data_IF_112077712367
#
_entry.id   IF_112077712367
#
_cell.length_a   1.000
_cell.length_b   1.000
_cell.length_c   1.000
_cell.angle_alpha   90.00
_cell.angle_beta   90.00
_cell.angle_gamma   90.00
#
_symmetry.space_group_name_H-M   'P 1'
#
loop_
_entity.id
_entity.type
_entity.pdbx_description
1 polymer ?
#
# COMPACT_ATOMS: atom_id res chain seq x y z
N UNK A 1 -17.85 19.93 -1.06
CA UNK A 1 -17.83 20.50 -2.14
C UNK A 1 -16.86 21.58 -2.93
N UNK A 2 -15.37 22.06 -2.42
CA UNK A 2 -14.33 22.18 -3.22
C UNK A 2 -14.49 22.29 -5.08
N UNK A 3 -13.44 20.74 -4.80
CA UNK A 3 -13.75 20.72 -6.37
C UNK A 3 -15.10 20.54 -7.34
N UNK A 4 -16.10 20.32 -6.60
CA UNK A 4 -17.94 20.40 -7.67
C UNK A 4 -17.96 22.32 -7.65
N UNK A 5 -17.62 23.04 -7.26
CA UNK A 5 -17.79 24.76 -7.56
C UNK A 5 -16.02 24.82 -8.23
N UNK A 6 -15.40 24.29 -8.00
CA UNK A 6 -14.43 24.75 -9.32
C UNK A 6 -14.73 24.37 -10.69
N UNK A 7 -15.70 23.09 -10.74
CA UNK A 7 -15.65 22.75 -12.02
C UNK A 7 -17.34 23.76 -12.66
N UNK A 8 -18.18 23.95 -11.60
CA UNK A 8 -19.44 24.46 -12.15
C UNK A 8 -18.84 25.41 -12.36
N UNK A 9 -18.27 26.41 -11.70
CA UNK A 9 -17.39 27.91 -12.09
C UNK A 9 -17.52 27.87 -13.49
N UNK A 10 -16.25 26.81 -13.37
CA UNK A 10 -15.47 26.97 -14.63
C UNK A 10 -16.66 26.60 -16.24
N UNK A 11 -17.23 25.65 -15.90
CA UNK A 11 -18.57 25.62 -16.84
C UNK A 11 -19.63 26.59 -16.80
N UNK A 12 -19.60 27.14 -15.96
CA UNK A 12 -20.57 28.82 -15.87
C UNK A 12 -20.26 29.69 -16.60
N UNK A 13 -18.90 29.67 -17.05
CA UNK A 13 -18.50 30.63 -17.30
C UNK A 13 -17.59 30.14 -18.84
N UNK A 14 -17.82 29.20 -19.23
CA UNK A 14 -17.50 28.56 -20.52
C UNK A 14 -17.44 29.22 -22.03
N UNK A 15 -16.54 29.67 -22.68
CA UNK A 15 -17.41 30.15 -23.80
C UNK A 15 -17.55 29.04 -25.16
N UNK A 16 -17.52 28.15 -24.66
CA UNK A 16 -18.40 27.13 -25.61
C UNK A 16 -19.10 26.05 -25.16
N UNK A 17 -20.19 25.67 -26.22
CA UNK A 17 -21.38 24.77 -25.35
C UNK A 17 -20.18 24.06 -24.63
N UNK A 18 -21.35 23.20 -23.89
CA UNK A 18 -21.12 22.21 -22.45
C UNK A 18 -22.09 21.41 -22.45
N UNK A 19 -21.93 19.42 -22.96
CA UNK A 19 -23.10 18.67 -22.91
C UNK A 19 -22.50 17.93 -21.93
N UNK A 20 -23.16 17.57 -20.86
CA UNK A 20 -23.02 16.57 -19.90
C UNK A 20 -24.02 15.44 -20.40
N UNK A 21 -23.42 14.20 -20.35
CA UNK A 21 -24.25 13.07 -20.97
C UNK A 21 -23.48 11.95 -19.90
N UNK A 22 -24.94 12.12 -18.75
CA UNK A 22 -24.99 10.55 -17.73
C UNK A 22 -25.07 9.24 -18.10
N UNK A 23 -23.61 8.48 -18.85
CA UNK A 23 -23.59 7.58 -19.57
C UNK A 23 -22.13 6.16 -18.50
N UNK A 24 -22.69 5.27 -19.00
CA UNK A 24 -23.60 4.50 -19.79
C UNK A 24 -24.99 4.17 -19.05
N UNK A 25 -25.49 3.08 -20.05
CA UNK A 25 -27.18 2.46 -18.89
C UNK A 25 -26.57 2.07 -17.44
N UNK A 26 -26.90 2.40 -16.51
CA UNK A 26 -26.96 2.27 -15.13
C UNK A 26 -25.96 2.96 -14.80
N UNK A 27 -25.26 4.36 -15.41
CA UNK A 27 -24.42 4.88 -14.84
C UNK A 27 -25.18 5.97 -14.19
N UNK A 28 -24.47 6.78 -13.08
CA UNK A 28 -25.60 7.97 -12.15
C UNK A 28 -24.91 9.44 -11.88
N UNK A 29 -25.40 10.15 -11.80
CA UNK A 29 -24.96 11.70 -11.84
C UNK A 29 -25.81 11.82 -10.59
N UNK A 30 -24.89 11.31 -9.91
CA UNK A 30 -25.90 11.65 -7.48
C UNK A 30 -24.48 12.45 -7.34
N UNK A 31 -25.21 13.28 -5.90
CA UNK A 31 -24.13 14.19 -5.33
C UNK A 31 -23.95 15.30 -6.19
N UNK A 32 -21.96 15.34 -6.25
CA UNK A 32 -21.55 16.66 -7.26
C UNK A 32 -21.84 16.34 -8.55
N UNK A 33 -22.13 15.09 -9.59
CA UNK A 33 -22.62 14.69 -10.36
C UNK A 33 -23.96 15.74 -10.74
N UNK A 34 -24.86 15.57 -9.59
CA UNK A 34 -26.04 16.43 -9.98
C UNK A 34 -25.59 17.81 -10.45
N UNK A 35 -25.13 18.59 -9.70
CA UNK A 35 -24.19 19.96 -10.05
C UNK A 35 -23.65 20.43 -11.06
N UNK A 36 -22.82 19.26 -11.36
CA UNK A 36 -22.22 19.42 -13.13
C UNK A 36 -23.16 19.04 -14.13
N UNK A 37 -24.15 18.01 -13.68
CA UNK A 37 -24.48 17.91 -14.54
C UNK A 37 -25.86 18.90 -14.90
N UNK A 38 -26.51 19.79 -13.79
CA UNK A 38 -27.36 20.91 -13.79
C UNK A 38 -26.53 22.50 -14.39
N UNK A 39 -25.38 22.60 -14.45
CA UNK A 39 -24.47 23.17 -14.55
C UNK A 39 -23.74 23.37 -16.16
N UNK A 40 -24.33 22.57 -16.68
CA UNK A 40 -24.27 22.51 -18.64
C UNK A 40 -25.23 23.19 -18.97
N UNK A 41 -24.70 23.34 -20.35
CA UNK A 41 -25.46 23.87 -21.18
C UNK A 41 -26.47 22.86 -21.50
N UNK A 42 -26.34 22.02 -22.23
CA UNK A 42 -27.45 20.73 -22.20
C UNK A 42 -26.87 19.48 -21.37
N UNK A 43 -27.57 19.26 -20.65
CA UNK A 43 -27.67 18.12 -19.74
C UNK A 43 -28.59 16.93 -20.44
N UNK A 44 -27.89 15.74 -21.05
CA UNK A 44 -28.44 14.50 -21.09
C UNK A 44 -28.41 12.94 -20.45
N UNK A 45 -28.70 12.05 -20.72
CA UNK A 45 -29.00 10.88 -19.55
C UNK A 45 -29.38 9.60 -21.06
N UNK A 46 -28.37 8.63 -20.35
CA UNK A 46 -28.66 7.37 -21.13
C UNK A 46 -29.94 7.24 -20.56
N UNK A 47 -30.90 5.82 -20.75
CA UNK A 47 -31.70 5.16 -20.55
C UNK A 47 -31.34 4.19 -18.97
N UNK A 48 -32.07 4.09 -18.15
CA UNK A 48 -31.73 3.79 -16.88
C UNK A 48 -30.45 4.07 -16.02
N UNK A 49 -30.47 5.65 -16.39
CA UNK A 49 -29.47 6.22 -15.56
C UNK A 49 -30.39 7.19 -14.32
N UNK A 50 -29.25 7.69 -13.43
CA UNK A 50 -30.36 8.47 -12.31
C UNK A 50 -28.68 9.66 -12.21
N UNK A 51 -30.22 10.56 -11.96
CA UNK A 51 -29.61 11.62 -11.10
C UNK A 51 -29.98 12.34 -9.54
N UNK A 52 -29.43 13.12 -8.88
CA UNK A 52 -29.98 13.67 -7.73
C UNK A 52 -29.07 12.93 -6.53
N UNK A 53 -29.93 12.38 -5.27
CA UNK A 53 -29.19 12.02 -3.92
C UNK A 53 -28.03 13.23 -3.39
N UNK A 54 -27.91 14.81 -3.83
CA UNK A 54 -26.99 15.23 -3.72
C UNK A 54 -27.06 16.33 -2.15
N UNK A 55 -27.61 15.49 -1.20
CA UNK A 55 -27.32 16.21 0.26
C UNK A 55 -25.76 15.74 0.77
N UNK A 56 -25.60 17.11 1.89
CA UNK A 56 -24.13 16.56 2.07
C UNK A 56 -24.12 16.12 2.72
N UNK A 57 -22.58 15.05 2.88
CA UNK A 57 -21.91 13.96 4.03
C UNK A 57 -20.82 14.73 4.56
N UNK A 58 -20.27 14.20 5.51
CA UNK A 58 -18.73 14.45 5.75
C UNK A 58 -17.74 13.53 5.22
N UNK A 59 -16.53 14.07 5.05
CA UNK A 59 -15.44 13.40 4.09
C UNK A 59 -15.70 12.14 3.94
N UNK A 60 -15.39 11.27 4.68
CA UNK A 60 -15.73 9.55 4.89
C UNK A 60 -17.34 8.84 4.40
N UNK A 61 -18.12 10.22 4.32
CA UNK A 61 -19.52 9.59 3.92
C UNK A 61 -20.35 9.53 5.21
N UNK A 62 -19.87 9.90 6.10
CA UNK A 62 -20.18 10.09 7.73
C UNK A 62 -21.46 10.83 7.60
N UNK A 63 -22.39 11.00 8.60
CA UNK A 63 -23.53 11.73 8.87
C UNK A 63 -22.80 13.10 9.90
N UNK A 64 -23.34 14.64 9.25
CA UNK A 64 -22.96 15.89 10.06
C UNK A 64 -23.57 15.74 11.22
N UNK A 65 -22.48 16.71 12.38
CA UNK A 65 -23.50 17.10 13.73
C UNK A 65 -24.24 17.91 13.26
N UNK A 66 -25.91 17.64 13.12
CA UNK A 66 -26.82 18.32 13.07
C UNK A 66 -26.76 19.91 12.94
N UNK A 67 -25.90 20.90 13.75
CA UNK A 67 -26.00 22.27 13.53
C UNK A 67 -25.06 22.48 12.05
N UNK A 68 -23.90 21.81 12.05
CA UNK A 68 -23.37 21.98 10.25
C UNK A 68 -23.40 21.29 9.61
N UNK A 69 -25.21 20.23 9.82
CA UNK A 69 -25.93 19.69 8.67
C UNK A 69 -27.01 20.97 8.64
N UNK A 70 -27.10 21.27 8.80
CA UNK A 70 -28.63 22.33 8.90
C UNK A 70 -27.86 23.23 7.59
N UNK A 71 -26.45 23.97 8.46
CA UNK A 71 -26.01 25.25 7.85
C UNK A 71 -25.24 25.03 6.67
N UNK A 72 -24.63 23.74 6.26
CA UNK A 72 -24.00 23.48 4.69
C UNK A 72 -25.18 22.71 3.73
N UNK A 73 -26.49 22.10 4.34
CA UNK A 73 -27.49 21.81 3.63
C UNK A 73 -28.04 23.16 3.06
N UNK A 74 -28.21 24.19 3.60
CA UNK A 74 -28.63 25.16 3.15
C UNK A 74 -28.03 25.93 2.11
N UNK A 75 -26.48 25.86 2.22
CA UNK A 75 -25.88 26.58 1.50
C UNK A 75 -25.47 25.56 0.56
N UNK A 76 -25.56 24.60 0.49
CA UNK A 76 -25.74 23.58 -0.95
C UNK A 76 -26.99 23.56 -1.60
N UNK A 77 -28.17 24.29 -1.08
CA UNK A 77 -29.58 24.13 -1.43
C UNK A 77 -29.70 25.33 -2.47
N UNK A 78 -28.75 26.31 -1.62
CA UNK A 78 -28.47 27.72 -2.38
C UNK A 78 -28.09 27.57 -3.84
N UNK A 79 -26.76 26.89 -3.28
CA UNK A 79 -25.76 26.90 -4.60
C UNK A 79 -26.91 26.25 -6.17
N UNK A 80 -27.49 24.90 -5.51
CA UNK A 80 -27.93 24.10 -6.87
C UNK A 80 -28.77 25.31 -6.86
N UNK A 81 -29.69 25.70 -6.09
CA UNK A 81 -30.69 26.77 -7.22
C UNK A 81 -30.11 27.54 -7.94
N UNK A 82 -29.40 28.19 -7.61
CA UNK A 82 -28.46 29.45 -8.16
C UNK A 82 -28.03 28.73 -9.94
N UNK A 83 -27.63 27.58 -9.82
CA UNK A 83 -27.94 27.31 -11.11
C UNK A 83 -28.48 26.69 -11.90
N UNK A 84 -29.25 26.28 -11.57
CA UNK A 84 -30.51 26.01 -11.82
C UNK A 84 -30.94 26.57 -12.59
N UNK A 85 -31.63 27.77 -11.85
CA UNK A 85 -32.20 29.53 -12.60
C UNK A 85 -31.14 29.93 -13.86
N UNK A 86 -29.90 29.79 -13.88
CA UNK A 86 -28.84 30.00 -14.10
C UNK A 86 -29.31 29.35 -15.73
N UNK A 87 -29.57 28.15 -15.55
CA UNK A 87 -29.92 27.09 -17.08
C UNK A 87 -30.61 26.49 -17.12
N UNK A 88 -31.87 27.66 -16.50
CA UNK A 88 -33.54 27.44 -16.81
C UNK A 88 -34.54 26.34 -16.26
N UNK A 89 -33.15 25.47 -15.54
CA UNK A 89 -33.65 24.01 -15.06
C UNK A 89 -34.71 24.48 -14.05
N UNK A 90 -35.47 23.25 -13.28
CA UNK A 90 -36.60 22.89 -12.58
C UNK A 90 -35.86 23.27 -11.22
N UNK A 91 -35.76 24.28 -10.60
CA UNK A 91 -35.03 24.91 -9.17
C UNK A 91 -35.54 23.96 -8.14
N UNK A 92 -36.91 23.43 -8.18
CA UNK A 92 -37.30 23.06 -6.68
C UNK A 92 -37.18 21.64 -6.79
N UNK A 93 -37.37 20.85 -8.00
CA UNK A 93 -36.91 19.34 -7.63
C UNK A 93 -35.32 19.14 -7.67
N UNK A 94 -34.38 20.44 -8.36
CA UNK A 94 -33.35 20.22 -7.89
C UNK A 94 -32.76 20.76 -6.31
N UNK A 95 -33.61 21.70 -5.67
CA UNK A 95 -33.17 22.25 -4.15
C UNK A 95 -33.57 20.66 -3.67
N UNK A 96 -34.75 19.91 -4.02
CA UNK A 96 -35.17 18.51 -3.08
C UNK A 96 -34.30 17.98 -3.32
N UNK A 97 -33.36 17.47 -4.25
CA UNK A 97 -31.81 16.36 -4.58
C UNK A 97 -31.33 16.62 -3.37
N UNK A 98 -31.25 17.94 -2.46
CA UNK A 98 -30.37 17.99 -1.96
C UNK A 98 -31.06 18.42 -0.44
N UNK A 99 -32.37 18.12 -0.13
CA UNK A 99 -32.64 19.22 1.15
C UNK A 99 -33.91 17.30 1.44
N UNK A 100 -33.87 16.81 0.40
CA UNK A 100 -34.78 15.06 0.97
C UNK A 100 -33.63 14.32 0.10
N UNK A 101 -33.02 14.08 -0.28
CA UNK A 101 -31.93 13.57 -0.70
C UNK A 101 -32.65 12.03 -2.05
N UNK A 102 -33.51 12.95 -2.71
CA UNK A 102 -34.36 12.84 -4.08
C UNK A 102 -33.58 12.99 -4.73
N UNK A 103 -33.59 11.06 -6.02
CA UNK A 103 -32.99 10.85 -6.96
C UNK A 103 -34.09 10.53 -8.09
N UNK A 104 -33.86 10.83 -9.00
CA UNK A 104 -34.99 10.98 -10.45
C UNK A 104 -34.24 10.39 -11.49
N UNK A 105 -34.95 9.13 -12.20
CA UNK A 105 -34.69 8.42 -13.37
C UNK A 105 -34.07 9.50 -14.40
N UNK A 106 -33.65 9.12 -15.62
CA UNK A 106 -33.62 9.69 -16.66
C UNK A 106 -35.08 10.10 -17.09
N UNK A 107 -36.07 9.38 -17.35
CA UNK A 107 -37.44 9.94 -17.94
C UNK A 107 -38.21 10.65 -16.55
N UNK A 108 -38.30 10.82 -15.60
CA UNK A 108 -38.52 11.66 -14.66
C UNK A 108 -37.80 13.06 -14.72
N UNK A 109 -36.47 13.17 -14.69
CA UNK A 109 -35.53 13.89 -14.48
C UNK A 109 -35.90 14.80 -16.38
N UNK A 110 -36.31 14.13 -17.54
CA UNK A 110 -37.05 15.18 -18.61
C UNK A 110 -37.94 15.34 -18.55
N UNK A 111 -38.81 14.74 -17.92
CA UNK A 111 -40.13 15.29 -17.74
C UNK A 111 -40.35 16.38 -16.83
N UNK A 112 -39.88 16.48 -15.95
CA UNK A 112 -39.82 17.37 -15.04
C UNK A 112 -38.82 18.43 -15.36
N UNK A 113 -37.88 18.36 -16.43
CA UNK A 113 -36.70 19.68 -17.06
C UNK A 113 -35.74 20.05 -15.99
N UNK A 114 -35.55 18.75 -15.37
CA UNK A 114 -34.21 18.56 -14.57
C UNK A 114 -32.89 18.52 -15.85
N UNK A 115 -33.18 18.02 -16.80
CA UNK A 115 -32.27 17.66 -17.89
C UNK A 115 -33.11 17.82 -19.43
N UNK A 116 -32.60 18.18 -20.58
CA UNK A 116 -32.90 18.37 -22.03
C UNK A 116 -33.34 17.02 -23.10
N UNK A 117 -32.25 16.07 -22.66
CA UNK A 117 -32.66 15.08 -23.50
C UNK A 117 -32.25 13.26 -22.92
N UNK A 118 -32.94 12.19 -23.05
CA UNK A 118 -32.80 11.21 -23.10
C UNK A 118 -32.17 10.72 -24.21
N UNK A 119 -30.99 9.95 -24.12
CA UNK A 119 -30.27 9.34 -25.59
C UNK A 119 -29.66 8.18 -25.40
N UNK A 120 -29.57 6.63 -26.05
CA UNK A 120 -29.40 5.57 -26.03
C UNK A 120 -27.98 5.65 -25.64
N UNK A 121 -26.84 6.07 -27.09
CA UNK A 121 -25.96 6.13 -27.00
C UNK A 121 -25.30 7.88 -27.43
N UNK A 122 -24.08 7.68 -27.85
CA UNK A 122 -23.49 9.42 -28.39
C UNK A 122 -23.81 9.53 -29.95
N UNK A 123 -24.37 8.83 -30.91
CA UNK A 123 -24.66 8.46 -31.94
C UNK A 123 -25.87 9.32 -32.24
N UNK A 124 -27.15 8.80 -31.39
CA UNK A 124 -28.82 9.33 -30.94
C UNK A 124 -28.30 10.40 -30.67
N UNK A 125 -27.31 10.98 -29.15
CA UNK A 125 -27.23 11.87 -28.16
C UNK A 125 -26.92 13.13 -29.45
N UNK A 126 -26.03 12.99 -30.46
CA UNK A 126 -25.53 14.22 -31.49
C UNK A 126 -26.47 14.15 -32.44
N UNK A 127 -27.35 13.27 -32.70
CA UNK A 127 -28.56 13.28 -34.01
C UNK A 127 -29.58 14.46 -32.79
N UNK A 128 -30.03 13.81 -31.90
CA UNK A 128 -30.67 14.70 -30.86
C UNK A 128 -30.24 16.47 -30.38
N UNK A 129 -29.00 16.68 -30.42
CA UNK A 129 -28.76 18.16 -30.10
C UNK A 129 -28.67 19.26 -31.69
N UNK A 130 -28.35 18.24 -32.93
CA UNK A 130 -28.62 18.47 -34.08
C UNK A 130 -29.27 19.83 -34.26
N UNK A 131 -29.00 21.01 -34.62
CA UNK A 131 -30.02 22.10 -34.57
C UNK A 131 -30.26 22.78 -33.63
N UNK A 132 -29.99 22.13 -32.39
CA UNK A 132 -30.16 23.06 -30.95
C UNK A 132 -29.66 24.31 -30.71
N UNK A 133 -29.92 24.96 -29.84
CA UNK A 133 -29.44 26.59 -29.55
C UNK A 133 -29.41 26.50 -28.07
N UNK A 134 -28.33 26.79 -27.92
CA UNK A 134 -27.84 27.16 -26.94
C UNK A 134 -27.56 28.77 -25.89
N UNK A 135 -27.30 29.01 -25.07
CA UNK A 135 -27.29 30.41 -24.58
C UNK A 135 -25.89 30.31 -23.98
N UNK A 136 -24.79 31.44 -24.48
CA UNK A 136 -23.56 31.81 -24.26
C UNK A 136 -24.11 32.77 -23.72
N UNK A 137 -23.01 33.36 -22.89
CA UNK A 137 -22.65 34.95 -22.62
C UNK A 137 -22.67 36.04 -23.59
N UNK A 138 -21.43 35.31 -24.77
CA UNK A 138 -21.81 36.23 -26.00
C UNK A 138 -22.59 36.25 -27.14
N UNK A 139 -23.75 35.11 -26.63
CA UNK A 139 -24.60 35.19 -27.25
C UNK A 139 -25.61 33.62 -27.89
N UNK A 140 -26.32 33.93 -28.50
CA UNK A 140 -26.91 32.23 -28.83
C UNK A 140 -26.24 31.58 -29.89
N UNK A 141 -25.57 30.62 -29.70
CA UNK A 141 -25.05 29.50 -30.74
C UNK A 141 -26.08 28.02 -31.19
N UNK A 142 -26.25 27.68 -32.29
CA UNK A 142 -26.90 26.24 -32.74
C UNK A 142 -25.81 25.79 -33.19
N UNK A 143 -26.52 24.64 -32.45
CA UNK A 143 -25.05 23.10 -32.37
C UNK A 143 -25.45 22.81 -33.99
N UNK A 144 -24.58 22.69 -34.53
CA UNK A 144 -24.02 21.32 -35.79
C UNK A 144 -23.29 20.22 -35.60
N UNK A 145 -23.87 19.21 -35.11
CA UNK A 145 -23.40 18.01 -34.83
C UNK A 145 -23.25 16.94 -35.85
N UNK A 146 -24.16 17.20 -37.03
CA UNK A 146 -24.09 16.41 -38.35
C UNK A 146 -22.83 16.00 -38.82
N UNK A 147 -21.96 14.79 -38.91
CA UNK A 147 -20.79 15.09 -39.70
C UNK A 147 -19.36 15.15 -38.99
N UNK A 148 -19.87 15.84 -37.81
CA UNK A 148 -18.64 16.11 -36.50
C UNK A 148 -17.85 15.24 -36.77
N UNK A 149 -16.42 15.72 -36.20
CA UNK A 149 -15.09 14.69 -36.41
C UNK A 149 -15.09 14.84 -34.75
N UNK A 150 -14.97 13.74 -34.25
CA UNK A 150 -15.37 13.21 -32.80
C UNK A 150 -13.90 13.48 -32.12
N UNK A 151 -12.92 14.17 -31.55
CA UNK A 151 -12.40 14.13 -31.53
C UNK A 151 -12.16 13.73 -29.53
N UNK A 152 -11.26 12.39 -29.14
CA UNK A 152 -11.73 11.90 -27.91
C UNK A 152 -10.61 12.28 -27.19
N UNK A 153 -10.58 13.00 -25.75
CA UNK A 153 -9.66 13.44 -24.95
C UNK A 153 -9.77 12.63 -23.88
N UNK A 154 -8.85 11.26 -23.87
CA UNK A 154 -8.51 10.39 -23.02
C UNK A 154 -7.41 10.86 -22.19
N UNK A 155 -7.66 10.19 -21.03
CA UNK A 155 -6.60 10.37 -19.72
C UNK A 155 -4.92 10.33 -19.94
N UNK A 156 -4.53 11.07 -19.54
CA UNK A 156 -2.94 11.35 -19.94
C UNK A 156 -2.19 10.08 -19.13
N UNK A 157 -0.85 9.27 -19.46
CA UNK A 157 -0.07 8.12 -18.91
C UNK A 157 0.13 8.53 -17.24
N UNK A 158 0.13 9.74 -17.28
CA UNK A 158 0.44 10.23 -16.15
C UNK A 158 -0.61 10.47 -14.95
N UNK A 159 -2.16 10.74 -15.46
CA UNK A 159 -3.36 10.79 -15.18
C UNK A 159 -4.02 9.13 -14.44
N UNK A 160 -3.75 8.51 -15.59
CA UNK A 160 -3.23 7.07 -15.33
C UNK A 160 -2.77 6.18 -13.93
N UNK A 161 -1.55 6.83 -14.40
CA UNK A 161 -0.81 6.70 -12.79
C UNK A 161 -1.46 7.21 -11.54
N UNK A 162 -1.51 8.93 -11.56
CA UNK A 162 -2.24 8.94 -10.30
C UNK A 162 -3.43 8.29 -10.07
N UNK A 163 -4.10 7.87 -10.92
CA UNK A 163 -5.25 6.97 -10.64
C UNK A 163 -4.99 5.96 -10.06
N UNK A 164 -4.42 5.48 -10.62
CA UNK A 164 -3.57 3.66 -10.03
C UNK A 164 -3.46 3.93 -8.47
N UNK A 165 -2.67 4.93 -8.43
CA UNK A 165 -2.25 5.39 -6.91
C UNK A 165 -2.89 5.48 -6.12
N UNK A 166 -4.07 6.73 -6.56
CA UNK A 166 -5.15 6.59 -5.76
C UNK A 166 -6.09 5.96 -5.76
N UNK A 167 -5.60 4.38 -5.45
CA UNK A 167 -6.61 3.20 -5.28
C UNK A 167 -6.01 2.76 -3.39
N UNK A 168 -6.96 3.02 -2.77
CA UNK A 168 -6.32 2.35 -1.51
C UNK A 168 -5.55 0.83 -1.21
N UNK A 169 -6.20 -0.17 -1.97
CA UNK A 169 -5.32 -1.25 -1.79
C UNK A 169 -4.02 -1.22 -2.50
N UNK A 170 -3.47 -0.59 -3.29
CA UNK A 170 -2.18 -0.19 -4.21
C UNK A 170 -1.83 0.33 -3.05
N UNK A 171 -1.86 2.07 -2.26
CA UNK A 171 -1.71 2.68 -1.64
C UNK A 171 -0.86 1.93 -0.37
N UNK A 172 -1.84 0.67 0.40
CA UNK A 172 -1.76 -0.23 1.39
C UNK A 172 -0.29 -1.49 0.75
N UNK A 173 -0.66 -1.61 -0.48
CA UNK A 173 0.23 -2.56 -0.68
C UNK A 173 1.70 -2.00 -1.12
N UNK A 174 2.08 -0.61 -1.63
CA UNK A 174 3.43 0.39 -1.33
C UNK A 174 3.88 0.48 -0.09
N UNK A 175 2.78 0.82 0.45
CA UNK A 175 3.22 1.04 2.14
C UNK A 175 3.78 -0.11 2.58
N UNK A 176 3.47 -0.99 2.80
CA UNK A 176 3.53 -2.62 3.37
C UNK A 176 4.93 -3.00 2.81
N UNK A 177 5.35 -2.64 1.01
CA UNK A 177 6.80 -3.46 0.48
C UNK A 177 7.60 -2.29 1.10
N UNK A 178 6.90 -0.95 0.49
CA UNK A 178 7.53 0.36 1.45
C UNK A 178 8.75 -0.33 3.11
N UNK A 179 7.94 -0.34 3.61
CA UNK A 179 8.26 -0.85 5.05
C UNK A 179 9.00 -1.74 5.18
N UNK A 180 8.58 -3.10 4.36
CA UNK A 180 9.28 -3.96 4.14
C UNK A 180 10.72 -3.99 3.47
N UNK A 181 10.65 -2.98 2.59
CA UNK A 181 12.04 -2.70 2.03
C UNK A 181 13.08 -2.36 2.97
N UNK A 182 12.80 -1.43 4.11
CA UNK A 182 13.68 -0.83 4.66
C UNK A 182 13.75 -2.25 5.53
N UNK A 183 13.47 -2.62 6.37
CA UNK A 183 13.00 -3.55 6.97
C UNK A 183 14.07 -4.55 7.07
N UNK A 184 13.72 -5.14 5.59
CA UNK A 184 15.25 -6.18 4.71
C UNK A 184 16.59 -5.44 4.97
N UNK A 185 16.42 -4.10 4.81
CA UNK A 185 18.27 -3.75 4.48
C UNK A 185 18.63 -3.29 5.33
N UNK A 186 17.64 -3.02 6.40
CA UNK A 186 18.37 -3.24 8.32
C UNK A 186 18.44 -4.40 8.41
N UNK A 187 17.75 -5.39 8.44
CA UNK A 187 18.09 -6.72 8.92
C UNK A 187 19.50 -7.61 7.81
N UNK A 188 19.75 -6.87 6.66
CA UNK A 188 20.94 -7.50 6.06
C UNK A 188 21.66 -5.86 5.22
N UNK A 189 22.68 -5.34 6.02
CA UNK A 189 23.09 -4.26 5.72
C UNK A 189 24.03 -4.18 3.90
N UNK A 190 23.80 -3.60 2.90
CA UNK A 190 24.36 -3.56 2.08
C UNK A 190 24.22 -4.34 1.16
N UNK A 191 22.54 -5.26 0.71
CA UNK A 191 22.02 -5.18 -0.25
C UNK A 191 21.48 -3.99 -1.32
N UNK A 192 21.34 -2.88 -0.39
CA UNK A 192 21.12 -1.59 -1.18
C UNK A 192 19.88 -1.42 -2.02
N UNK A 193 19.65 -2.77 -2.70
CA UNK A 193 18.37 -2.89 -3.28
C UNK A 193 16.95 -2.56 -3.21
N UNK A 194 16.92 -3.64 -1.82
CA UNK A 194 15.41 -3.82 -0.84
C UNK A 194 15.44 -2.42 -0.07
N UNK A 195 16.17 -1.70 0.13
CA UNK A 195 15.93 -0.18 0.94
C UNK A 195 15.62 0.87 -0.28
N UNK A 196 16.54 0.64 -1.18
CA UNK A 196 15.91 1.82 -2.48
C UNK A 196 14.54 1.50 -3.29
N UNK A 197 14.26 0.27 -3.27
CA UNK A 197 12.79 0.10 -3.73
C UNK A 197 12.14 0.19 -2.57
N UNK A 198 12.05 0.04 -1.46
CA UNK A 198 11.33 0.18 0.18
C UNK A 198 11.33 2.08 0.24
N UNK A 199 12.03 2.98 0.12
CA UNK A 199 11.87 4.16 -0.20
C UNK A 199 11.14 4.56 -1.18
N UNK A 200 11.52 4.17 -2.54
CA UNK A 200 10.38 5.08 -3.70
C UNK A 200 9.27 3.91 -3.47
N UNK A 201 8.90 3.19 -3.20
CA UNK A 201 7.61 2.75 -2.70
C UNK A 201 6.89 3.24 -1.31
N UNK A 202 7.13 3.53 -0.15
CA UNK A 202 7.24 4.22 0.47
C UNK A 202 7.05 5.69 0.54
N UNK A 203 7.53 6.56 -0.65
CA UNK A 203 7.30 7.72 -0.56
C UNK A 203 6.02 7.48 -2.24
N UNK A 204 6.14 6.73 -3.10
CA UNK A 204 4.49 6.58 -3.54
C UNK A 204 3.46 6.58 -2.74
N UNK A 205 3.44 5.50 -1.52
CA UNK A 205 2.04 5.68 -0.65
C UNK A 205 1.75 6.61 -0.26
N UNK A 206 3.30 7.30 0.22
CA UNK A 206 2.62 8.78 1.16
C UNK A 206 2.06 9.26 0.19
N UNK A 207 2.35 9.90 -0.99
CA UNK A 207 1.32 10.71 -2.11
C UNK A 207 0.43 9.85 -2.96
N UNK A 208 -0.40 8.50 -2.76
CA UNK A 208 -1.07 8.31 -2.59
C UNK A 208 -2.29 8.54 -1.35
N UNK A 209 -1.53 8.41 -0.05
CA UNK A 209 -2.15 8.81 1.29
C UNK A 209 -2.65 10.08 1.74
N UNK A 210 -1.78 11.46 0.85
CA UNK A 210 -1.81 12.63 1.10
C UNK A 210 -3.03 13.02 0.16
N UNK A 211 -3.80 12.51 -0.77
CA UNK A 211 -4.95 12.32 -1.22
C UNK A 211 -6.15 12.05 -1.37
N UNK A 212 -5.79 10.95 0.13
CA UNK A 212 -7.13 10.45 0.62
C UNK A 212 -7.59 10.83 1.96
N UNK A 213 -8.63 10.39 2.83
CA UNK A 213 -9.06 11.01 3.41
C UNK A 213 -8.11 9.58 4.93
N UNK A 214 -7.16 9.82 5.09
CA UNK A 214 -6.30 8.29 5.48
C UNK A 214 -6.39 9.04 7.15
N UNK A 215 -6.48 8.16 7.72
CA UNK A 215 -5.87 7.87 9.61
C UNK A 215 -4.49 8.14 9.54
N UNK A 216 -3.47 8.96 10.15
CA UNK A 216 -2.45 8.76 10.45
C UNK A 216 -2.31 8.07 11.41
N UNK A 217 -2.91 8.18 12.43
CA UNK A 217 -2.65 6.77 13.35
C UNK A 217 -2.65 5.44 12.71
N UNK A 218 -3.36 5.22 11.85
CA UNK A 218 -3.02 3.75 10.94
C UNK A 218 -1.75 3.66 10.72
N UNK A 219 -1.24 4.62 9.71
CA UNK A 219 0.00 4.86 9.18
C UNK A 219 0.72 4.51 10.05
N UNK A 220 0.91 5.38 11.04
CA UNK A 220 2.03 5.14 12.03
C UNK A 220 2.15 3.38 12.66
N UNK A 221 1.08 3.09 13.09
CA UNK A 221 0.48 1.75 13.49
C UNK A 221 1.48 0.58 12.48
N UNK A 222 1.03 0.83 11.12
CA UNK A 222 1.70 0.10 10.40
C UNK A 222 3.50 0.44 9.95
N UNK A 223 3.53 1.67 10.68
CA UNK A 223 5.64 1.71 10.72
C UNK A 223 5.98 1.58 11.84
N UNK A 224 4.89 1.22 13.08
CA UNK A 224 5.67 0.97 14.55
C UNK A 224 5.11 -0.84 14.31
N UNK A 225 4.46 -1.79 13.27
CA UNK A 225 4.95 -2.80 13.04
C UNK A 225 5.58 -3.18 12.63
N UNK A 226 6.18 -2.47 11.32
CA UNK A 226 7.69 -2.37 11.16
C UNK A 226 8.91 -3.10 11.99
N UNK A 227 8.54 -1.65 12.60
CA UNK A 227 10.33 -1.69 13.82
C UNK A 227 9.90 -2.59 15.12
N UNK A 228 8.78 -3.41 15.39
CA UNK A 228 8.68 -4.61 16.04
C UNK A 228 8.58 -5.89 15.22
N UNK A 229 8.33 -5.97 14.08
CA UNK A 229 8.97 -7.15 13.50
C UNK A 229 10.36 -7.39 13.56
N UNK A 230 11.04 -5.77 13.11
CA UNK A 230 12.57 -5.89 13.49
C UNK A 230 13.30 -6.20 14.65
N UNK A 231 12.81 -6.08 16.03
CA UNK A 231 12.82 -6.22 17.02
C UNK A 231 12.82 -7.81 17.05
N UNK A 232 11.77 -8.60 17.11
CA UNK A 232 11.65 -9.80 17.06
C UNK A 232 12.85 -10.57 16.32
N UNK A 233 13.33 -10.25 15.09
CA UNK A 233 14.51 -10.75 14.82
C UNK A 233 15.83 -10.55 15.94
N UNK A 234 16.21 -9.49 15.92
CA UNK A 234 16.95 -9.33 17.25
C UNK A 234 16.83 -10.22 18.43
N UNK A 235 15.69 -10.00 18.86
CA UNK A 235 15.34 -10.40 20.03
C UNK A 235 14.33 -12.11 19.48
N UNK A 236 14.98 -13.20 18.70
CA UNK A 236 14.30 -14.56 18.54
C UNK A 236 14.01 -15.36 19.80
N UNK A 237 12.74 -15.79 19.61
CA UNK A 237 11.92 -16.63 20.87
C UNK A 237 11.16 -15.97 21.89
N UNK A 238 10.73 -14.84 21.79
CA UNK A 238 9.98 -14.35 22.79
C UNK A 238 8.65 -14.22 22.20
N UNK A 239 8.24 -14.11 21.30
CA UNK A 239 7.50 -13.55 19.93
C UNK A 239 6.42 -12.69 20.15
N UNK A 240 6.71 -11.82 21.29
CA UNK A 240 5.75 -10.93 21.79
C UNK A 240 6.21 -9.68 20.73
N UNK A 241 7.05 -9.77 20.56
CA UNK A 241 7.41 -8.24 19.08
C UNK A 241 6.72 -8.80 17.97
N UNK A 242 6.77 -10.18 17.54
CA UNK A 242 5.99 -10.84 16.22
C UNK A 242 4.31 -10.62 16.63
N UNK A 243 3.64 -10.79 17.46
CA UNK A 243 2.14 -10.94 17.95
C UNK A 243 2.07 -9.21 17.98
N UNK A 244 2.82 -9.01 18.55
CA UNK A 244 2.50 -7.13 18.54
C UNK A 244 2.14 -6.42 17.43
N UNK A 245 3.79 -6.80 16.45
CA UNK A 245 3.66 -6.00 15.40
C UNK A 245 2.53 -6.65 14.46
N UNK A 246 1.98 -7.72 14.28
CA UNK A 246 0.83 -8.26 13.77
C UNK A 246 -0.22 -7.94 14.26
N UNK A 247 -0.94 -7.54 15.30
CA UNK A 247 -1.94 -6.69 16.08
C UNK A 247 -1.61 -5.47 15.21
N UNK A 248 -0.59 -4.77 15.61
CA UNK A 248 -0.42 -3.36 14.95
C UNK A 248 -0.81 -3.03 13.54
N UNK A 249 0.02 -3.91 12.90
CA UNK A 249 -0.41 -3.96 11.40
C UNK A 249 -2.28 -4.02 11.07
N UNK A 250 -2.46 -5.19 11.62
CA UNK A 250 -3.87 -5.53 11.40
C UNK A 250 -4.75 -3.82 11.82
N UNK A 251 -4.70 -3.54 13.12
CA UNK A 251 -4.98 -2.39 13.36
C UNK A 251 -5.21 -0.98 12.86
N UNK A 252 -3.35 -0.91 12.76
CA UNK A 252 -3.21 0.35 11.09
C UNK A 252 -3.59 -0.02 9.91
N UNK A 253 -3.83 -1.41 9.35
CA UNK A 253 -4.19 -1.22 7.95
C UNK A 253 -6.15 -0.93 8.34
N UNK A 254 -6.70 -1.30 9.05
CA UNK A 254 -7.96 -1.14 9.91
C UNK A 254 -8.30 0.44 9.91
N UNK A 255 -7.33 1.01 10.63
CA UNK A 255 -8.15 2.57 11.21
C UNK A 255 -7.49 3.74 9.91
N UNK A 256 -6.56 2.53 9.23
CA UNK A 256 -5.88 3.53 7.57
C UNK A 256 -6.70 3.93 6.80
N UNK A 257 -8.26 3.03 6.37
CA UNK A 257 -9.04 3.97 5.44
C UNK A 257 -10.54 3.79 6.56
N UNK A 258 -10.35 3.32 7.40
CA UNK A 258 -11.96 3.42 8.55
C UNK A 258 -12.59 2.27 8.09
N UNK A 259 -12.97 1.73 7.11
CA UNK A 259 -13.87 1.07 6.48
C UNK A 259 -13.50 -0.46 5.95
N UNK A 260 -13.70 -1.63 5.95
CA UNK A 260 -13.16 -3.07 5.41
C UNK A 260 -14.40 -2.98 4.27
N UNK A 261 -13.95 -3.86 3.07
CA UNK A 261 -14.97 -4.00 2.47
C UNK A 261 -14.82 -5.83 2.40
N UNK A 262 -16.10 -6.56 2.93
CA UNK A 262 -16.13 -7.69 2.53
C UNK A 262 -16.48 -8.58 1.07
N UNK A 263 -16.06 -8.27 0.58
CA UNK A 263 -15.70 -8.89 -0.81
C UNK A 263 -17.43 -8.83 -1.70
N UNK A 264 -17.33 -9.87 -3.00
CA UNK A 264 -18.44 -9.41 -3.31
C UNK A 264 -19.84 -10.40 -3.08
N UNK A 265 -19.54 -11.28 -1.89
CA UNK A 265 -20.79 -12.03 -1.15
C UNK A 265 -21.21 -11.70 -0.41
N UNK A 266 -21.08 -10.26 0.02
CA UNK A 266 -22.05 -9.42 1.05
C UNK A 266 -23.12 -8.56 0.48
N UNK A 267 -24.23 -8.34 0.33
CA UNK A 267 -25.06 -7.49 0.23
C UNK A 267 -24.38 -6.11 0.70
N UNK A 268 -23.67 -5.24 0.01
CA UNK A 268 -23.39 -3.70 0.03
C UNK A 268 -24.81 -2.79 0.30
N UNK A 269 -24.70 -2.38 1.06
CA UNK A 269 -25.37 -0.97 1.77
C UNK A 269 -25.05 0.46 0.77
N UNK A 270 -26.06 0.96 -0.29
CA UNK A 270 -26.44 1.67 -1.05
C UNK A 270 -25.71 3.31 -0.79
N UNK A 271 -24.63 3.46 0.37
CA UNK A 271 -24.45 5.24 0.33
C UNK A 271 -22.78 5.73 0.81
N UNK A 272 -22.19 6.12 -0.24
CA UNK A 272 -20.92 6.41 0.15
C UNK A 272 -19.98 5.79 -0.92
N UNK A 273 -19.13 6.67 -1.25
CA UNK A 273 -17.72 6.31 -2.36
C UNK A 273 -17.10 6.19 -1.23
N UNK A 274 -16.54 5.07 -0.48
CA UNK A 274 -15.87 4.44 0.50
C UNK A 274 -14.63 4.48 -0.11
N UNK A 275 -13.71 4.79 0.48
CA UNK A 275 -12.20 4.64 0.14
C UNK A 275 -12.01 3.08 1.36
N UNK A 276 -12.32 1.60 0.76
CA UNK A 276 -12.49 0.54 1.12
C UNK A 276 -11.23 -0.08 0.89
N UNK A 277 -10.75 -0.46 2.09
CA UNK A 277 -9.37 -1.38 1.67
C UNK A 277 -10.03 -3.35 1.70
N UNK A 278 -9.76 -4.06 0.30
CA UNK A 278 -9.99 -5.44 0.25
C UNK A 278 -9.67 -6.38 1.93
N UNK A 279 -10.58 -6.57 2.14
CA UNK A 279 -10.18 -8.13 3.18
C UNK A 279 -8.80 -8.62 3.05
N UNK A 280 -9.42 -9.51 1.51
CA UNK A 280 -8.29 -10.50 0.59
C UNK A 280 -6.92 -9.69 0.67
N UNK A 281 -6.84 -8.29 0.33
CA UNK A 281 -5.84 -7.64 0.08
C UNK A 281 -5.21 -7.65 1.29
N UNK A 282 -5.98 -7.42 2.72
CA UNK A 282 -5.24 -7.07 4.00
C UNK A 282 -5.24 -8.26 4.06
N UNK A 283 -5.65 -9.74 4.08
CA UNK A 283 -5.44 -11.23 4.76
C UNK A 283 -3.99 -11.56 3.71
N UNK A 284 -3.89 -11.55 2.31
CA UNK A 284 -2.66 -11.77 1.84
C UNK A 284 -1.76 -11.49 2.03
N UNK A 285 -1.95 -9.80 2.26
CA UNK A 285 -0.68 -9.55 2.74
C UNK A 285 -0.38 -9.81 3.89
N UNK A 286 -1.15 -9.97 4.82
CA UNK A 286 -0.99 -10.07 6.44
C UNK A 286 -0.12 -11.61 6.37
N UNK A 287 -0.93 -12.34 5.88
CA UNK A 287 -0.06 -13.47 5.75
C UNK A 287 1.05 -13.85 5.13
N UNK A 288 1.19 -13.19 4.06
CA UNK A 288 2.74 -13.20 3.48
C UNK A 288 3.81 -12.38 4.27
N UNK A 289 3.25 -11.75 4.68
CA UNK A 289 4.31 -10.77 6.11
C UNK A 289 4.74 -11.58 7.25
N UNK A 290 3.62 -11.75 7.47
CA UNK A 290 4.04 -13.37 8.92
C UNK A 290 4.99 -13.98 8.47
N UNK A 291 4.90 -14.77 6.95
CA UNK A 291 5.69 -16.01 6.53
C UNK A 291 6.97 -15.53 6.49
N UNK A 292 6.93 -14.32 5.54
CA UNK A 292 8.20 -13.81 5.61
C UNK A 292 9.14 -13.68 7.22
N UNK A 293 8.37 -13.19 7.71
CA UNK A 293 9.27 -12.83 9.10
C UNK A 293 9.62 -14.04 9.81
N UNK A 294 9.00 -14.90 10.05
CA UNK A 294 8.99 -16.32 10.17
C UNK A 294 9.89 -17.14 9.77
N UNK A 295 10.29 -17.32 8.37
CA UNK A 295 11.32 -17.81 7.56
C UNK A 295 12.71 -16.68 8.09
N UNK A 296 12.73 -15.06 7.91
CA UNK A 296 13.76 -14.58 8.49
C UNK A 296 13.99 -14.89 9.99
N UNK A 297 13.03 -15.05 10.77
CA UNK A 297 13.60 -15.41 12.09
C UNK A 297 13.91 -16.72 12.53
N UNK A 298 13.19 -18.04 11.36
CA UNK A 298 14.38 -19.21 11.12
C UNK A 298 15.84 -18.96 10.59
N UNK A 299 15.88 -18.63 9.73
CA UNK A 299 17.19 -18.40 9.08
C UNK A 299 18.55 -17.99 10.08
N UNK A 300 17.91 -16.54 10.37
CA UNK A 300 18.84 -15.93 12.08
C UNK A 300 18.77 -17.29 12.60
N UNK A 301 18.40 -17.72 13.16
CA UNK A 301 18.36 -18.57 14.50
C UNK A 301 19.14 -19.91 14.19
N UNK A 302 18.89 -20.53 12.73
CA UNK A 302 20.09 -21.68 12.11
C UNK A 302 21.61 -20.77 11.73
N UNK A 303 21.32 -19.47 11.71
CA UNK A 303 23.09 -19.15 10.88
C UNK A 303 23.63 -19.43 12.94
N UNK A 304 22.56 -18.56 13.89
CA UNK A 304 23.50 -18.39 15.11
C UNK A 304 24.22 -20.12 15.93
N UNK A 305 22.95 -21.14 15.95
CA UNK A 305 23.14 -22.63 15.91
C UNK A 305 24.37 -22.87 14.63
N UNK A 306 24.57 -22.58 13.93
CA UNK A 306 25.74 -23.17 12.86
C UNK A 306 27.14 -22.29 13.09
N UNK A 307 27.43 -20.95 13.96
CA UNK A 307 28.35 -20.78 14.33
C UNK A 307 28.79 -21.54 15.86
N UNK A 308 27.67 -21.92 16.37
CA UNK A 308 28.06 -22.13 17.24
C UNK A 308 28.45 -23.87 17.83
N UNK A 309 27.91 -24.65 16.48
CA UNK A 309 28.85 -25.90 16.05
C UNK A 309 29.84 -25.27 15.50
N UNK A 310 30.41 -24.39 14.99
CA UNK A 310 31.78 -23.98 14.15
C UNK A 310 32.79 -24.33 14.72
N UNK A 311 32.40 -23.25 15.99
CA UNK A 311 33.36 -23.20 17.54
C UNK A 311 33.16 -24.65 17.93
N UNK A 312 32.58 -25.77 17.73
CA UNK A 312 32.71 -27.07 18.32
C UNK A 312 33.24 -28.12 17.67
N UNK A 313 34.19 -27.51 16.67
CA UNK A 313 35.06 -28.70 16.02
C UNK A 313 35.23 -29.47 17.47
N UNK A 314 34.78 -29.88 17.74
CA UNK A 314 34.77 -31.67 18.44
C UNK A 314 35.86 -31.85 19.29
N UNK A 315 35.66 -30.87 20.37
CA UNK A 315 37.16 -31.15 21.93
C UNK A 315 37.67 -32.88 21.84
N UNK A 316 36.11 -33.93 21.26
CA UNK A 316 36.32 -35.32 21.31
C UNK A 316 37.33 -35.86 20.07
N UNK A 317 37.36 -35.19 18.92
CA UNK A 317 37.86 -35.35 17.56
C UNK A 317 39.54 -35.19 17.57
N UNK A 318 39.87 -34.09 17.97
CA UNK A 318 41.49 -33.71 18.09
C UNK A 318 42.33 -34.38 18.82
N UNK A 319 41.63 -35.44 19.86
CA UNK A 319 42.65 -36.09 20.73
C UNK A 319 42.84 -37.21 20.43
N UNK A 320 44.17 -37.15 20.33
CA UNK A 320 44.62 -38.47 19.10
C UNK A 320 45.43 -38.36 17.85
N UNK A 321 45.06 -36.90 17.58
CA UNK A 321 45.37 -37.03 15.78
C UNK A 321 46.78 -35.98 15.57
N UNK A 322 47.50 -36.81 14.76
CA UNK A 322 48.99 -36.19 14.86
C UNK A 322 48.75 -34.40 14.47
N UNK A 323 49.39 -33.70 14.88
CA UNK A 323 50.09 -32.61 13.80
C UNK A 323 51.38 -32.29 13.67
N UNK A 324 51.81 -30.74 13.69
CA UNK A 324 53.30 -30.14 13.70
C UNK A 324 53.73 -29.19 14.45
N UNK A 325 54.36 -28.86 14.70
CA UNK A 325 54.96 -27.46 15.76
C UNK A 325 55.12 -26.77 14.78
N UNK A 326 54.44 -25.44 15.15
CA UNK A 326 54.97 -24.19 13.86
C UNK A 326 55.53 -22.79 14.71
N UNK A 327 55.64 -23.05 16.08
CA UNK A 327 56.80 -22.90 16.79
C UNK A 327 58.13 -23.55 17.91
N UNK A 328 58.71 -23.12 18.08
CA UNK A 328 59.37 -23.88 19.63
C UNK A 328 58.46 -23.66 20.79
N UNK A 329 58.43 -24.99 21.24
CA UNK A 329 56.98 -25.13 22.61
C UNK A 329 58.33 -24.87 23.52
N UNK A 330 58.41 -24.51 24.78
CA UNK A 330 59.02 -24.13 25.71
C UNK A 330 58.46 -23.28 26.74
N UNK A 331 57.20 -23.65 27.54
CA UNK A 331 57.09 -25.17 27.51
C UNK A 331 55.19 -25.20 26.59
N UNK A 332 55.53 -23.56 26.24
CA UNK A 332 54.13 -23.06 25.14
C UNK A 332 55.17 -22.63 23.95
N UNK A 333 53.77 -23.11 23.23
CA UNK A 333 54.16 -22.76 22.03
C UNK A 333 52.71 -22.88 21.15
N UNK A 334 52.55 -22.82 19.85
CA UNK A 334 51.32 -23.27 18.65
C UNK A 334 51.75 -24.51 17.93
N UNK A 335 50.64 -24.81 17.69
CA UNK A 335 50.40 -26.03 16.87
C UNK A 335 49.64 -26.07 15.51
N UNK A 336 49.74 -26.79 14.29
CA UNK A 336 48.78 -26.80 13.42
C UNK A 336 48.64 -28.17 13.63
N UNK A 337 46.87 -28.74 14.08
CA UNK A 337 46.24 -29.77 13.80
C UNK A 337 44.99 -29.86 13.52
N UNK A 338 44.89 -30.69 13.19
CA UNK A 338 43.04 -30.61 12.36
C UNK A 338 43.09 -29.82 11.62
N UNK A 339 43.74 -28.72 10.31
CA UNK A 339 43.95 -28.42 9.34
C UNK A 339 43.73 -26.35 10.08
N UNK A 340 43.57 -26.56 11.32
CA UNK A 340 43.60 -25.33 12.07
C UNK A 340 45.07 -25.19 13.49
N UNK A 341 45.26 -23.56 13.68
CA UNK A 341 46.30 -23.09 14.37
C UNK A 341 45.48 -23.33 15.85
N UNK A 342 46.19 -24.08 16.76
CA UNK A 342 46.12 -24.25 17.50
C UNK A 342 47.17 -23.52 18.97
N UNK A 343 46.65 -23.14 20.00
CA UNK A 343 48.10 -23.31 21.15
C UNK A 343 48.11 -24.24 21.76
N UNK A 344 48.89 -24.56 22.55
CA UNK A 344 49.89 -25.85 22.60
C UNK A 344 50.85 -25.43 23.76
N UNK A 345 50.73 -26.92 24.71
CA UNK A 345 51.98 -26.75 25.63
C UNK A 345 52.76 -28.66 25.95
N UNK A 346 53.45 -28.20 25.93
CA UNK A 346 54.56 -29.57 26.22
C UNK A 346 54.10 -30.26 27.11
N UNK A 347 53.33 -31.38 27.35
CA UNK A 347 52.88 -32.48 28.65
C UNK A 347 54.24 -32.76 29.44
N UNK A 348 54.85 -32.89 29.05
CA UNK A 348 56.10 -33.50 29.81
C UNK A 348 57.23 -32.44 30.10
N UNK A 349 57.02 -31.46 29.74
CA UNK A 349 57.66 -29.84 29.92
C UNK A 349 58.98 -29.83 29.21
N UNK A 350 59.27 -31.00 28.18
CA UNK A 350 60.46 -31.01 27.18
C UNK A 350 60.19 -29.69 26.16
N UNK A 351 61.21 -29.10 25.45
CA UNK A 351 61.12 -28.62 24.70
C UNK A 351 60.97 -29.32 23.27
N UNK A 352 59.31 -28.96 22.71
CA UNK A 352 59.61 -29.16 21.00
C UNK A 352 60.25 -28.56 19.94
N UNK A 353 60.93 -28.91 19.38
CA UNK A 353 61.19 -27.66 17.59
C UNK A 353 60.21 -27.10 16.86
N UNK A 354 60.41 -26.20 16.50
CA UNK A 354 59.32 -26.21 15.06
C UNK A 354 59.62 -27.12 14.07
N UNK A 355 58.56 -27.33 13.37
CA UNK A 355 58.45 -28.84 12.72
C UNK A 355 58.66 -29.96 12.99
N UNK A 356 58.16 -30.34 14.29
CA UNK A 356 58.46 -31.72 14.86
C UNK A 356 57.00 -32.27 14.49
N UNK A 357 56.75 -33.42 14.78
CA UNK A 357 55.36 -33.92 14.69
C UNK A 357 55.14 -34.00 16.54
N UNK A 358 53.51 -34.06 16.13
CA UNK A 358 53.26 -33.88 18.07
C UNK A 358 51.68 -34.56 17.89
N UNK A 359 51.12 -35.15 19.01
CA UNK A 359 50.32 -35.92 19.22
C UNK A 359 49.11 -34.87 20.57
N UNK A 360 48.13 -35.19 19.88
CA UNK A 360 47.47 -34.05 21.04
C UNK A 360 46.96 -35.37 22.11
N UNK A 361 47.24 -34.93 22.73
CA UNK A 361 46.94 -35.70 24.47
C UNK A 361 45.59 -35.42 24.79
N UNK A 362 45.36 -33.97 24.88
CA UNK A 362 43.88 -33.29 25.78
C UNK A 362 43.59 -31.97 25.21
N UNK A 363 43.10 -31.93 25.63
CA UNK A 363 42.01 -30.57 25.36
C UNK A 363 41.86 -30.11 26.62
N UNK A 364 42.53 -28.23 27.12
CA UNK A 364 41.87 -27.73 28.35
C UNK A 364 41.71 -26.75 27.60
N UNK A 365 40.33 -26.08 27.66
CA UNK A 365 39.87 -25.34 27.33
C UNK A 365 40.13 -24.54 25.97
N UNK A 366 41.55 -23.63 25.15
CA UNK A 366 41.71 -23.17 24.10
C UNK A 366 43.42 -23.32 23.73
N UNK A 367 43.66 -24.75 24.91
CA UNK A 367 45.56 -24.91 24.78
C UNK A 367 44.88 -26.59 24.55
N UNK A 368 46.03 -27.10 23.47
CA UNK A 368 46.30 -28.22 23.58
C UNK A 368 47.56 -28.98 24.19
N UNK A 369 47.48 -29.98 25.10
CA UNK A 369 48.64 -30.73 25.25
C UNK A 369 48.84 -31.51 24.77
N UNK A 370 50.22 -31.40 24.48
CA UNK A 370 50.81 -32.01 23.18
C UNK A 370 52.14 -32.97 23.88
N UNK A 371 51.96 -33.91 23.00
CA UNK A 371 53.64 -34.87 23.08
C UNK A 371 54.67 -35.04 21.76
N UNK A 372 55.84 -35.43 21.67
CA UNK A 372 56.45 -35.37 20.49
C UNK A 372 56.13 -36.78 19.92
N UNK A 373 55.69 -36.90 18.85
CA UNK A 373 55.42 -38.32 18.10
C UNK A 373 57.12 -39.09 17.77
N UNK A 374 57.35 -39.55 18.64
CA UNK A 374 58.52 -40.45 18.09
C UNK A 374 57.99 -41.62 17.33
N UNK A 375 58.92 -42.39 16.45
CA UNK A 375 58.84 -43.32 15.61
C UNK A 375 58.48 -44.57 16.44
N UNK A 376 58.50 -44.85 17.23
CA UNK A 376 58.19 -45.89 18.06
C UNK A 376 56.73 -45.98 18.81
N UNK A 377 56.05 -44.85 19.34
CA UNK A 377 54.92 -44.26 19.10
C UNK A 377 53.40 -44.46 18.20
N UNK A 378 54.29 -44.73 16.80
CA UNK A 378 53.54 -44.96 15.63
C UNK A 378 53.17 -46.51 15.82
N UNK A 379 52.13 -47.16 16.16
CA UNK A 379 52.13 -48.57 16.41
C UNK A 379 51.95 -49.06 14.63
N UNK A 380 52.83 -50.11 14.05
CA UNK A 380 52.48 -50.80 12.74
C UNK A 380 51.34 -51.36 12.64
N UNK A 381 50.27 -50.71 12.09
CA UNK A 381 49.12 -51.04 10.98
C UNK A 381 49.75 -50.74 9.19
N UNK A 382 50.10 -51.78 8.68
CA UNK A 382 50.32 -52.18 7.14
C UNK A 382 48.87 -52.29 6.62
#
# INVERSE_FOLDING_TARGET
LGSTREIVESMLGSPIPLVVYVSPSGAQAASAGTFITSASHIAAMAPATNIGAASPVGSGGEDLPETIKDKVTEDTAALIRGIAGRRSRNVKALEDTVLSAVSYTAAEALEIGIVDIVAQDLDDLLAQLDGRTVQLDDGQVTLRTEGISIVTISRTPLERFLGFLANPDIAFILLTIGGLGILIEFLSPGLLGPGIIGLIALALAFVALGNMPVNWVGAGLILLAMGLFYLETQAPGVGVFGVGGAISFILGAFLLFGNLSFGPFVPQLPAAPRVELSLWVLGTVTAFLLALIFLMARATHQATKAVVYAGATTIGEVVGQLGHAISDLHPSGTVYVAGEQWSAESDDGEPIQNGKEVIVLAVEGLVLRVFQADKESLGDES
#
